data_IF_415863490171
#
_entry.id   IF_415863490171
#
_cell.length_a   1.000
_cell.length_b   1.000
_cell.length_c   1.000
_cell.angle_alpha   90.00
_cell.angle_beta   90.00
_cell.angle_gamma   90.00
#
_symmetry.space_group_name_H-M   'P 1'
#
loop_
_entity.id
_entity.type
_entity.pdbx_description
1 polymer ?
#
# COMPACT_ATOMS: atom_id res chain seq x y z
N UNK A 1 -4.32 -11.46 34.24
CA UNK A 1 -4.04 -11.30 32.93
C UNK A 1 -3.41 -10.04 32.22
N UNK A 2 -2.26 -10.40 30.95
CA UNK A 2 -1.58 -9.48 30.65
C UNK A 2 -2.08 -8.18 30.37
N UNK A 3 -1.65 -7.11 30.52
CA UNK A 3 -2.78 -5.87 30.71
C UNK A 3 -2.82 -5.27 29.20
N UNK A 4 -1.95 -5.77 28.02
CA UNK A 4 -1.50 -5.82 26.73
C UNK A 4 -2.87 -6.49 26.55
N UNK A 5 -3.02 -7.93 26.36
CA UNK A 5 -3.49 -8.45 26.27
C UNK A 5 -5.11 -8.17 26.43
N UNK A 6 -5.93 -7.89 27.74
CA UNK A 6 -6.88 -7.72 28.14
C UNK A 6 -7.37 -6.02 27.39
N UNK A 7 -6.51 -5.09 27.01
CA UNK A 7 -6.45 -3.81 26.24
C UNK A 7 -6.81 -4.45 25.14
N UNK A 8 -6.37 -5.61 24.46
CA UNK A 8 -6.31 -6.01 23.15
C UNK A 8 -7.98 -6.54 22.77
N UNK A 9 -8.36 -7.19 24.15
CA UNK A 9 -9.77 -8.03 23.76
C UNK A 9 -10.95 -6.68 23.82
N UNK A 10 -10.23 -5.62 24.71
CA UNK A 10 -11.77 -4.57 24.63
C UNK A 10 -11.98 -4.06 23.59
N UNK A 11 -10.72 -3.71 23.03
CA UNK A 11 -10.54 -3.30 21.69
C UNK A 11 -11.07 -3.46 20.25
N UNK A 12 -11.28 -4.95 20.23
CA UNK A 12 -11.92 -6.01 19.59
C UNK A 12 -13.17 -6.43 20.08
N UNK A 13 -13.71 -6.05 20.98
CA UNK A 13 -14.99 -5.73 21.40
C UNK A 13 -15.95 -4.25 21.27
N UNK A 14 -14.74 -3.61 20.59
CA UNK A 14 -15.81 -1.77 20.57
C UNK A 14 -16.48 -2.49 19.26
N UNK A 15 -17.84 -2.02 19.33
CA UNK A 15 -18.54 -1.69 18.19
C UNK A 15 -17.89 -0.70 17.13
N UNK A 16 -17.52 -0.07 17.54
CA UNK A 16 -16.34 1.45 16.66
C UNK A 16 -14.56 0.81 17.05
N UNK A 17 -13.84 0.75 15.86
CA UNK A 17 -12.89 1.40 16.00
C UNK A 17 -11.79 2.07 15.42
N UNK A 18 -11.29 2.78 16.43
CA UNK A 18 -10.54 4.32 15.66
C UNK A 18 -8.81 3.61 15.45
N UNK A 19 -8.79 3.67 14.18
CA UNK A 19 -7.29 2.69 13.45
C UNK A 19 -6.86 3.72 12.63
N UNK A 20 -5.31 3.98 12.49
CA UNK A 20 -4.18 4.54 12.21
C UNK A 20 -4.02 4.09 10.78
N UNK A 21 -3.99 3.39 9.84
CA UNK A 21 -3.34 2.96 8.35
C UNK A 21 -2.00 3.78 7.98
N UNK A 22 -0.71 3.45 8.46
CA UNK A 22 0.15 3.67 6.93
C UNK A 22 0.45 2.35 6.24
N UNK A 23 1.10 3.64 5.21
CA UNK A 23 1.51 2.84 3.92
C UNK A 23 2.69 3.60 3.71
N UNK A 24 3.76 3.12 3.41
CA UNK A 24 4.87 3.48 2.49
C UNK A 24 5.21 3.01 1.29
N UNK A 25 4.42 3.61 0.16
CA UNK A 25 4.92 2.94 -0.96
C UNK A 25 6.01 2.87 -1.74
N UNK A 26 6.39 1.44 -3.05
CA UNK A 26 7.73 1.10 -3.29
C UNK A 26 8.35 2.63 -3.70
N UNK A 27 7.78 4.04 -4.26
CA UNK A 27 8.43 5.15 -4.73
C UNK A 27 9.08 5.57 -3.62
N UNK A 28 8.81 5.08 -2.33
CA UNK A 28 9.83 5.69 -1.31
C UNK A 28 9.91 7.59 -0.98
N UNK A 29 8.64 7.69 -1.21
CA UNK A 29 8.68 9.13 -1.80
C UNK A 29 8.15 10.03 -0.42
N UNK A 30 7.54 8.95 0.64
CA UNK A 30 7.11 9.51 2.16
C UNK A 30 5.65 8.16 2.63
N UNK A 31 5.23 8.56 4.00
CA UNK A 31 4.56 8.07 4.72
C UNK A 31 2.78 8.66 4.67
N UNK A 32 1.77 7.47 3.50
CA UNK A 32 0.65 7.81 3.85
C UNK A 32 -0.02 7.23 5.58
N UNK A 33 -0.45 8.60 5.84
CA UNK A 33 -1.21 8.31 7.16
C UNK A 33 -2.70 8.58 6.99
N UNK A 34 -3.70 7.55 7.44
CA UNK A 34 -4.96 7.76 7.14
C UNK A 34 -5.62 7.76 8.76
N UNK A 35 -6.38 8.18 9.35
CA UNK A 35 -7.14 7.78 10.62
C UNK A 35 -8.08 7.54 9.96
N UNK A 36 -8.71 6.44 10.35
CA UNK A 36 -9.81 5.77 10.24
C UNK A 36 -11.17 5.38 11.03
N UNK A 37 -12.36 5.43 10.90
CA UNK A 37 -13.16 4.97 11.94
C UNK A 37 -13.91 3.52 11.39
N UNK A 38 -13.54 2.76 12.00
CA UNK A 38 -14.67 1.25 11.23
C UNK A 38 -15.47 0.69 12.11
N UNK A 39 -16.64 0.28 11.43
CA UNK A 39 -17.58 -0.59 12.27
C UNK A 39 -18.02 -1.82 11.42
N UNK A 40 -18.68 -2.65 12.24
CA UNK A 40 -18.77 -3.72 11.75
C UNK A 40 -18.13 -4.58 11.29
N UNK A 41 -18.03 -5.98 10.43
CA UNK A 41 -16.95 -6.71 10.65
C UNK A 41 -17.41 -7.77 9.49
N UNK A 42 -16.53 -8.33 8.47
CA UNK A 42 -16.68 -8.71 7.10
C UNK A 42 -17.11 -8.18 6.01
N UNK A 43 -17.84 -8.32 5.53
CA UNK A 43 -18.72 -8.02 4.56
C UNK A 43 -19.96 -6.60 5.15
N UNK A 44 -19.94 -6.75 6.13
CA UNK A 44 -20.36 -5.16 6.58
C UNK A 44 -19.47 -4.22 7.43
N UNK A 45 -18.47 -4.32 6.94
CA UNK A 45 -17.12 -3.38 7.66
C UNK A 45 -17.62 -2.14 6.60
N UNK A 46 -17.65 -1.04 7.68
CA UNK A 46 -17.86 0.45 7.30
C UNK A 46 -16.59 1.15 7.36
N UNK A 47 -16.44 2.16 6.33
CA UNK A 47 -14.73 2.66 6.87
C UNK A 47 -14.92 4.14 6.61
N UNK A 48 -14.68 4.68 7.69
CA UNK A 48 -14.77 6.21 7.11
C UNK A 48 -13.60 7.09 7.69
N UNK A 49 -12.89 7.44 6.41
CA UNK A 49 -11.62 8.23 6.53
C UNK A 49 -11.66 9.66 7.23
N UNK A 50 -11.39 9.90 8.25
CA UNK A 50 -11.67 10.99 9.54
C UNK A 50 -10.68 12.24 8.99
N UNK A 51 -9.70 11.27 8.52
CA UNK A 51 -8.21 12.47 8.42
C UNK A 51 -7.21 11.42 7.62
N UNK A 52 -6.41 12.41 6.19
CA UNK A 52 -5.64 11.83 5.84
C UNK A 52 -4.66 12.72 5.91
N UNK A 53 -3.09 12.61 5.64
CA UNK A 53 -1.78 13.34 4.93
C UNK A 53 -0.64 12.40 4.71
N UNK A 54 -0.42 12.54 3.66
CA UNK A 54 0.87 12.11 3.08
C UNK A 54 2.06 12.69 3.59
N UNK A 55 3.10 12.23 4.19
CA UNK A 55 4.15 13.19 4.89
C UNK A 55 5.42 12.91 3.81
N UNK A 56 5.65 13.74 2.95
CA UNK A 56 6.92 13.74 2.34
C UNK A 56 8.29 13.31 3.20
N UNK A 57 9.16 12.26 2.55
CA UNK A 57 10.74 11.94 3.56
C UNK A 57 11.23 13.13 3.11
N UNK A 58 11.86 13.48 3.74
CA UNK A 58 13.64 14.59 3.49
C UNK A 58 14.33 13.59 2.71
N UNK A 59 15.45 14.25 1.74
CA UNK A 59 16.19 13.60 1.14
C UNK A 59 17.26 13.08 1.94
N UNK A 60 17.27 13.06 3.27
CA UNK A 60 18.28 12.40 3.77
C UNK A 60 17.87 10.98 4.57
N UNK A 61 16.61 10.99 4.50
CA UNK A 61 15.38 9.84 5.09
C UNK A 61 15.53 8.87 3.30
N UNK A 62 14.96 9.54 2.72
CA UNK A 62 15.07 8.08 1.25
C UNK A 62 16.62 8.19 0.93
N UNK A 63 17.52 8.86 1.20
CA UNK A 63 18.66 8.23 1.24
C UNK A 63 19.55 7.44 2.23
N UNK A 64 18.93 7.57 3.16
CA UNK A 64 19.24 5.85 3.98
C UNK A 64 18.74 4.89 3.46
N UNK A 65 17.21 4.91 3.11
CA UNK A 65 16.38 4.05 2.66
C UNK A 65 16.94 3.27 1.56
N UNK A 66 17.31 4.14 0.38
CA UNK A 66 18.14 3.86 -0.38
C UNK A 66 19.10 2.98 -0.19
N UNK A 67 19.65 2.64 0.72
CA UNK A 67 20.79 2.35 1.24
C UNK A 67 20.82 0.73 1.04
N UNK A 68 19.16 0.25 1.32
CA UNK A 68 19.10 -0.87 1.11
C UNK A 68 17.95 -1.51 0.49
N UNK A 69 17.09 -0.22 -0.08
CA UNK A 69 15.76 -1.03 -1.17
C UNK A 69 16.43 -1.78 -2.44
N UNK A 70 15.27 -2.98 -2.70
CA UNK A 70 15.46 -3.10 -3.60
C UNK A 70 16.95 -3.84 -4.56
N UNK A 71 17.79 -4.28 -3.58
CA UNK A 71 19.68 -4.71 -3.72
C UNK A 71 19.45 -6.08 -2.89
N UNK A 72 19.84 -6.99 -4.01
CA UNK A 72 20.97 -8.16 -3.85
C UNK A 72 21.25 -8.35 -2.94
N UNK A 73 22.59 -7.80 -2.20
CA UNK A 73 23.36 -7.66 -1.32
C UNK A 73 23.41 -6.50 -0.81
N UNK A 74 23.29 -5.65 0.72
CA UNK A 74 23.55 -4.63 1.11
C UNK A 74 24.69 -4.82 2.89
N UNK A 75 24.79 -3.31 2.92
CA UNK A 75 25.28 -3.79 4.59
C UNK A 75 24.54 -4.03 5.30
N UNK A 76 24.81 -5.54 6.37
CA UNK A 76 23.88 -6.39 6.93
C UNK A 76 23.54 -5.46 8.41
N UNK A 77 24.16 -4.43 8.98
CA UNK A 77 24.05 -3.78 10.14
C UNK A 77 23.60 -2.57 9.28
N UNK A 78 23.41 -1.82 8.20
CA UNK A 78 22.28 -0.75 7.73
C UNK A 78 21.19 -1.25 7.97
N UNK A 79 20.82 -2.08 7.60
CA UNK A 79 19.34 -3.39 7.64
C UNK A 79 19.08 -3.12 9.20
N UNK A 80 19.88 -3.82 9.70
CA UNK A 80 19.21 -3.99 11.22
C UNK A 80 19.13 -2.61 12.22
N UNK A 81 20.44 -1.32 11.72
CA UNK A 81 19.55 0.07 12.06
C UNK A 81 18.64 0.81 11.67
N UNK A 82 18.19 0.23 10.66
CA UNK A 82 17.39 0.62 9.82
C UNK A 82 16.40 0.92 10.23
N UNK A 83 15.76 -0.52 10.50
CA UNK A 83 14.41 -1.12 11.37
C UNK A 83 13.49 -0.61 12.35
N UNK A 84 14.39 -0.31 13.34
CA UNK A 84 14.06 0.32 14.56
C UNK A 84 14.06 1.75 14.05
N UNK A 85 14.82 2.27 13.20
CA UNK A 85 14.97 3.77 12.92
C UNK A 85 13.64 4.23 12.62
N UNK A 86 13.40 3.44 11.38
CA UNK A 86 11.85 3.57 10.61
C UNK A 86 11.08 3.44 11.50
N UNK A 87 10.79 2.66 12.52
CA UNK A 87 9.22 2.40 13.56
C UNK A 87 9.52 3.33 14.82
N UNK A 88 10.42 3.77 15.11
CA UNK A 88 10.68 5.50 16.06
C UNK A 88 10.44 6.70 14.97
N UNK A 89 10.64 6.73 13.98
CA UNK A 89 10.23 7.63 12.68
C UNK A 89 8.71 7.95 12.56
N UNK A 90 8.59 6.53 12.34
CA UNK A 90 6.61 6.83 12.11
C UNK A 90 5.85 6.88 12.98
N UNK A 91 6.82 6.22 14.01
CA UNK A 91 5.85 6.94 15.65
C UNK A 91 5.97 8.30 15.79
N UNK A 92 7.00 8.59 15.93
CA UNK A 92 6.80 10.05 15.44
C UNK A 92 5.70 11.17 14.69
N UNK A 93 5.83 10.55 13.48
CA UNK A 93 5.04 11.27 12.34
C UNK A 93 3.32 11.10 13.15
N UNK A 94 3.36 9.51 13.41
CA UNK A 94 1.71 9.61 13.93
C UNK A 94 1.31 10.56 15.04
N UNK A 95 2.19 10.83 15.62
CA UNK A 95 2.03 11.47 17.11
C UNK A 95 2.03 13.04 16.63
N UNK A 96 2.54 13.21 15.31
CA UNK A 96 2.84 14.64 14.87
C UNK A 96 1.69 15.29 14.11
N UNK A 97 0.86 13.94 13.36
CA UNK A 97 -0.29 13.98 12.97
C UNK A 97 -1.27 14.25 13.34
N UNK A 98 -1.43 13.41 14.59
CA UNK A 98 -2.67 13.75 15.62
C UNK A 98 -2.28 14.73 16.70
N UNK A 99 -1.60 15.86 16.91
CA UNK A 99 -1.57 16.91 17.62
C UNK A 99 -1.67 17.54 16.15
N UNK A 100 -1.86 17.34 15.04
CA UNK A 100 -2.28 18.69 13.92
C UNK A 100 -3.38 18.33 14.15
N UNK A 101 -4.05 17.67 13.72
CA UNK A 101 -5.71 16.51 13.50
C UNK A 101 -6.23 17.07 15.15
N UNK A 102 -5.38 17.68 16.11
CA UNK A 102 -6.08 17.51 17.51
C UNK A 102 -6.77 16.57 18.30
N UNK A 103 -6.76 15.57 17.49
CA UNK A 103 -7.12 13.87 18.11
C UNK A 103 -6.26 13.69 18.96
N UNK A 104 -6.78 12.65 19.93
CA UNK A 104 -6.54 12.57 21.31
C UNK A 104 -5.77 11.26 21.27
N UNK A 105 -4.43 10.96 21.60
CA UNK A 105 -3.67 9.95 21.22
C UNK A 105 -4.21 9.03 22.30
N UNK A 106 -4.88 8.37 22.61
CA UNK A 106 -5.47 7.13 23.82
C UNK A 106 -7.35 7.27 23.48
N UNK A 107 -7.44 7.74 22.31
CA UNK A 107 -8.85 7.54 21.70
C UNK A 107 -8.42 6.64 20.23
N UNK A 108 -7.10 6.48 20.23
CA UNK A 108 -6.60 5.44 19.11
C UNK A 108 -6.64 4.15 19.16
N UNK A 109 -7.28 3.47 18.96
CA UNK A 109 -7.39 1.84 19.28
C UNK A 109 -6.43 1.17 18.92
N UNK A 110 -5.75 0.78 17.74
CA UNK A 110 -4.61 0.64 17.23
C UNK A 110 -4.07 0.98 15.81
N UNK A 111 -2.76 0.60 15.19
CA UNK A 111 -2.12 1.67 14.47
C UNK A 111 -1.76 -0.10 13.67
N UNK A 112 -2.16 0.12 12.09
CA UNK A 112 -2.09 -0.77 11.06
C UNK A 112 -1.07 -0.40 10.28
N UNK A 113 0.66 -1.08 10.26
CA UNK A 113 1.44 -0.48 10.23
C UNK A 113 2.26 -1.55 8.70
N UNK A 114 2.01 -0.86 7.05
CA UNK A 114 2.89 -1.89 6.33
C UNK A 114 4.55 -2.47 6.52
N UNK A 115 4.47 -0.53 7.24
CA UNK A 115 6.49 -0.66 6.77
C UNK A 115 6.50 0.23 5.97
N UNK A 116 8.04 -0.37 5.66
CA UNK A 116 8.64 0.19 4.04
C UNK A 116 9.12 -0.97 3.78
N UNK A 117 8.80 -1.66 2.44
CA UNK A 117 9.17 -2.59 1.85
C UNK A 117 10.86 -2.40 1.39
N UNK A 118 12.07 -3.63 1.81
CA UNK A 118 13.05 -3.51 1.25
C UNK A 118 13.66 -4.19 0.27
N UNK A 119 12.76 -5.49 0.28
CA UNK A 119 12.68 -6.54 -0.83
C UNK A 119 11.48 -7.40 -0.82
N UNK A 120 10.69 -7.95 -2.59
CA UNK A 120 9.79 -8.37 -2.45
C UNK A 120 9.93 -9.56 -3.38
N UNK A 121 10.20 -10.69 -3.23
CA UNK A 121 11.15 -11.88 -4.15
C UNK A 121 9.71 -13.06 -3.71
N UNK A 122 8.77 -12.95 -4.47
CA UNK A 122 7.79 -14.27 -5.01
C UNK A 122 9.03 -15.04 -5.78
N UNK A 123 8.13 -16.76 -5.65
CA UNK A 123 9.13 -17.54 -6.51
C UNK A 123 9.40 -17.46 -8.05
N UNK A 124 8.19 -16.91 -8.53
CA UNK A 124 7.90 -16.89 -9.49
C UNK A 124 9.14 -15.50 -10.28
N UNK A 125 9.65 -14.66 -9.32
CA UNK A 125 10.67 -13.91 -9.67
C UNK A 125 12.43 -14.09 -9.08
N UNK A 126 11.99 -14.56 -8.18
CA UNK A 126 13.52 -14.58 -7.79
C UNK A 126 13.91 -16.30 -8.52
N UNK A 127 13.43 -17.04 -8.62
CA UNK A 127 13.94 -18.39 -9.58
C UNK A 127 14.40 -19.46 -8.87
N UNK A 128 14.55 -19.41 -7.34
CA UNK A 128 15.25 -20.19 -6.76
C UNK A 128 14.47 -21.31 -6.52
N UNK A 129 14.33 -22.38 -6.60
CA UNK A 129 13.28 -24.16 -6.43
C UNK A 129 13.36 -23.82 -4.72
N UNK A 130 14.46 -24.01 -4.74
CA UNK A 130 14.83 -24.21 -2.42
C UNK A 130 14.22 -23.18 -2.02
N UNK A 131 13.61 -22.16 -2.32
CA UNK A 131 13.34 -20.77 -0.99
C UNK A 131 11.61 -20.55 -1.48
N UNK A 132 10.40 -20.65 -0.65
CA UNK A 132 9.29 -20.57 -0.72
C UNK A 132 9.50 -18.37 -2.01
N UNK A 133 8.09 -18.24 -1.63
CA UNK A 133 7.63 -16.66 -1.46
C UNK A 133 8.55 -15.91 -0.25
N UNK A 134 8.64 -14.93 -0.55
CA UNK A 134 9.47 -14.26 0.00
C UNK A 134 9.75 -12.77 0.18
N UNK A 135 9.30 -11.93 1.41
CA UNK A 135 8.94 -10.65 1.21
C UNK A 135 9.98 -10.18 2.58
N UNK A 136 10.27 -8.82 2.22
CA UNK A 136 10.92 -7.68 3.64
C UNK A 136 10.38 -6.74 3.57
N UNK A 137 9.56 -6.18 5.06
CA UNK A 137 9.24 -5.09 5.47
C UNK A 137 9.81 -4.38 6.31
N UNK A 138 10.88 -3.25 6.48
CA UNK A 138 11.09 -2.96 7.64
C UNK A 138 10.29 -1.74 8.62
N UNK A 139 10.46 -1.57 9.47
CA UNK A 139 9.63 0.15 10.22
C UNK A 139 9.15 -0.88 11.60
N UNK A 140 10.06 -1.25 12.72
CA UNK A 140 9.76 -2.10 13.81
C UNK A 140 8.40 -1.72 14.23
N UNK A 141 7.36 -2.85 15.00
CA UNK A 141 6.01 -2.33 14.91
C UNK A 141 6.29 -2.28 16.48
N UNK A 142 8.00 -2.91 17.10
CA UNK A 142 7.80 -2.51 18.17
C UNK A 142 7.80 -1.27 18.82
N UNK A 143 9.66 -0.89 17.71
CA UNK A 143 9.58 0.71 18.28
C UNK A 143 8.67 1.81 17.91
N UNK A 144 7.72 1.20 17.26
CA UNK A 144 6.64 2.12 16.55
C UNK A 144 5.34 2.26 17.49
N UNK A 145 5.23 1.16 18.40
CA UNK A 145 4.18 0.94 19.37
C UNK A 145 4.84 1.66 20.66
N UNK A 146 6.31 1.77 20.80
CA UNK A 146 6.65 2.12 22.30
C UNK A 146 6.56 3.74 22.24
N UNK A 147 7.05 3.86 20.42
CA UNK A 147 7.21 5.26 20.46
C UNK A 147 5.77 6.22 20.94
N UNK A 148 4.45 5.78 19.97
CA UNK A 148 3.83 6.11 19.71
C UNK A 148 2.62 6.18 21.54
N UNK A 149 2.91 4.87 21.76
CA UNK A 149 2.45 4.14 22.79
C UNK A 149 0.43 3.71 22.85
N UNK A 150 0.19 3.53 21.65
CA UNK A 150 -0.86 2.67 21.19
C UNK A 150 -0.20 1.36 20.31
N UNK A 151 -1.14 0.69 20.80
CA UNK A 151 -0.78 -0.78 20.20
C UNK A 151 -0.56 -1.23 18.47
N UNK A 152 0.52 -1.41 18.20
CA UNK A 152 0.85 -1.55 17.07
C UNK A 152 0.52 -3.20 16.25
N UNK A 153 -0.42 -3.15 15.48
CA UNK A 153 -0.30 -4.19 14.30
C UNK A 153 0.23 -4.01 12.96
N UNK A 154 1.09 -4.80 12.76
CA UNK A 154 2.51 -5.03 11.34
C UNK A 154 2.28 -6.42 10.77
N UNK A 155 3.44 -6.32 9.77
CA UNK A 155 3.91 -7.19 9.15
C UNK A 155 3.58 -8.03 8.28
N UNK A 156 1.91 -7.47 8.00
CA UNK A 156 0.91 -7.81 7.04
C UNK A 156 1.10 -9.03 5.62
N UNK A 157 2.32 -9.10 5.34
CA UNK A 157 2.27 -9.84 4.26
C UNK A 157 3.30 -11.05 4.52
N UNK A 158 4.10 -11.43 5.22
CA UNK A 158 4.52 -12.32 5.82
C UNK A 158 3.97 -13.53 6.02
N UNK A 159 2.84 -13.26 6.75
CA UNK A 159 1.50 -13.97 6.95
C UNK A 159 0.44 -14.97 5.90
N UNK A 160 0.72 -13.69 4.49
CA UNK A 160 0.50 -14.44 3.25
C UNK A 160 1.33 -15.06 2.85
N UNK A 161 2.38 -15.12 2.46
CA UNK A 161 3.58 -15.81 2.32
C UNK A 161 3.56 -16.83 2.71
N UNK A 162 3.76 -16.79 4.07
CA UNK A 162 3.50 -18.30 4.67
C UNK A 162 2.43 -19.41 4.70
N UNK A 163 1.30 -18.85 4.33
CA UNK A 163 0.08 -19.46 4.18
C UNK A 163 0.75 -19.76 2.36
N UNK A 164 1.04 -19.73 1.68
CA UNK A 164 1.91 -19.75 0.10
C UNK A 164 1.29 -18.68 -0.76
N UNK A 165 0.96 -18.05 -0.51
CA UNK A 165 0.63 -16.39 -1.32
C UNK A 165 2.01 -16.11 -1.58
N UNK A 166 1.94 -15.14 -2.64
CA UNK A 166 3.09 -14.32 -2.84
C UNK A 166 3.53 -12.89 -2.08
N UNK A 167 2.52 -12.99 -1.09
CA UNK A 167 2.69 -11.45 -0.20
C UNK A 167 1.78 -10.26 -0.61
N UNK A 168 1.43 -10.41 -1.85
CA UNK A 168 0.89 -9.40 -2.90
C UNK A 168 -0.54 -10.05 -3.67
N UNK A 169 -1.38 -9.08 -4.39
CA UNK A 169 -1.49 -7.58 -3.36
C UNK A 169 -2.42 -7.95 -2.31
N UNK A 170 -2.65 -7.41 -1.32
CA UNK A 170 -3.30 -7.78 -0.35
C UNK A 170 -4.40 -6.81 -0.34
N UNK A 171 -4.15 -5.25 -0.79
CA UNK A 171 -5.31 -4.45 -0.86
C UNK A 171 -6.84 -4.56 -1.47
N UNK A 172 -6.59 -6.23 -2.15
CA UNK A 172 -7.88 -6.77 -3.39
C UNK A 172 -8.89 -7.20 -1.95
N UNK A 173 -8.10 -7.64 -0.81
CA UNK A 173 -8.91 -8.24 0.65
C UNK A 173 -10.00 -6.43 0.86
N UNK A 174 -9.23 -5.73 1.14
CA UNK A 174 -10.00 -4.30 1.42
C UNK A 174 -11.33 -3.77 0.38
N UNK A 175 -10.23 -4.20 -0.69
CA UNK A 175 -11.50 -4.10 -2.11
C UNK A 175 -12.44 -4.73 -1.99
N UNK A 176 -12.37 -6.21 -1.63
CA UNK A 176 -14.08 -6.81 -1.94
C UNK A 176 -14.78 -6.84 -0.63
N UNK A 177 -14.12 -6.65 1.06
CA UNK A 177 -14.47 -5.91 2.26
C UNK A 177 -15.99 -5.01 1.45
N UNK A 178 -15.08 -3.51 1.72
CA UNK A 178 -15.86 -2.53 1.64
C UNK A 178 -16.63 -2.16 0.35
N UNK A 179 -15.87 -3.04 -0.83
CA UNK A 179 -16.87 -2.29 -2.35
C UNK A 179 -17.64 -3.28 -2.79
N UNK A 180 -17.22 -4.45 -2.55
CA UNK A 180 -18.45 -5.83 -2.65
C UNK A 180 -19.80 -5.34 -2.64
N UNK A 181 -21.00 -5.60 -3.49
CA UNK A 181 -22.58 -5.41 -3.40
C UNK A 181 -23.09 -6.31 -4.01
N UNK A 182 -24.07 -7.14 -3.04
CA UNK A 182 -24.67 -8.64 -4.02
C UNK A 182 -25.36 -7.72 -4.99
N UNK A 183 -25.62 -8.58 -5.67
CA UNK A 183 -26.53 -7.95 -7.15
C UNK A 183 -25.65 -7.09 -7.95
N UNK A 184 -24.81 -6.81 -7.85
CA UNK A 184 -24.20 -5.37 -8.30
C UNK A 184 -22.61 -6.21 -8.90
N UNK A 185 -22.11 -6.24 -10.35
CA UNK A 185 -20.80 -6.50 -10.33
C UNK A 185 -19.89 -4.95 -10.19
N UNK A 186 -18.59 -5.28 -9.97
CA UNK A 186 -18.25 -3.64 -9.48
C UNK A 186 -16.56 -3.78 -10.75
N UNK A 187 -15.89 -2.70 -10.73
CA UNK A 187 -14.67 -2.59 -11.24
C UNK A 187 -14.05 -1.30 -10.57
N UNK A 188 -13.20 -2.03 -9.79
CA UNK A 188 -12.62 -0.37 -9.50
C UNK A 188 -11.20 -0.57 -10.29
N UNK A 189 -10.99 0.60 -10.78
CA UNK A 189 -9.77 0.72 -11.68
C UNK A 189 -8.62 2.04 -11.31
N UNK A 190 -7.51 1.02 -11.19
CA UNK A 190 -6.57 2.01 -10.61
C UNK A 190 -5.36 2.46 -11.89
N UNK A 191 -5.51 4.12 -11.72
CA UNK A 191 -4.28 4.70 -13.09
C UNK A 191 -3.16 5.08 -12.55
N UNK A 192 -2.29 3.84 -11.89
CA UNK A 192 -1.06 4.07 -11.80
C UNK A 192 -0.26 4.50 -12.84
N UNK A 193 1.45 4.13 -12.41
CA UNK A 193 2.12 4.15 -14.15
C UNK A 193 1.69 3.14 -14.70
N UNK A 194 1.26 1.69 -14.35
CA UNK A 194 0.30 0.58 -15.07
C UNK A 194 -0.90 0.89 -14.35
N UNK A 195 -2.13 0.85 -15.55
CA UNK A 195 -2.93 0.83 -14.78
C UNK A 195 -3.90 -0.99 -14.76
N UNK A 196 -4.32 -1.02 -13.61
CA UNK A 196 -5.25 -2.11 -13.29
C UNK A 196 -6.55 -2.13 -12.51
N UNK A 197 -6.83 -2.90 -12.91
CA UNK A 197 -8.62 -3.36 -12.14
C UNK A 197 -8.59 -4.44 -11.02
N UNK A 198 -9.38 -4.59 -10.37
CA UNK A 198 -10.03 -5.41 -9.20
C UNK A 198 -11.85 -5.82 -10.24
N UNK A 199 -11.98 -6.54 -10.34
CA UNK A 199 -13.43 -7.54 -10.64
C UNK A 199 -13.87 -7.81 -8.99
N UNK A 200 -14.88 -7.27 -8.71
CA UNK A 200 -15.73 -7.99 -7.48
C UNK A 200 -17.60 -8.07 -7.94
N UNK A 201 -17.82 -9.25 -7.88
CA UNK A 201 -18.35 -10.02 -8.73
C UNK A 201 -19.69 -9.43 -7.56
N UNK A 202 -20.95 -9.67 -8.44
CA UNK A 202 -22.17 -9.06 -7.37
C UNK A 202 -22.73 -10.59 -6.72
N UNK A 203 -22.32 -11.72 -7.03
CA UNK A 203 -22.92 -12.86 -6.18
C UNK A 203 -21.91 -13.16 -5.24
N UNK A 204 -20.96 -11.91 -4.77
CA UNK A 204 -20.24 -12.14 -3.25
C UNK A 204 -19.39 -13.45 -3.11
N UNK A 205 -19.12 -14.44 -4.73
CA UNK A 205 -17.93 -15.37 -4.18
C UNK A 205 -16.68 -14.54 -4.10
N UNK A 206 -15.85 -14.78 -2.89
CA UNK A 206 -14.69 -14.34 -3.20
C UNK A 206 -13.37 -15.11 -4.31
N UNK A 207 -13.62 -16.52 -4.42
CA UNK A 207 -13.20 -17.11 -5.28
C UNK A 207 -13.48 -16.61 -6.83
N UNK A 208 -14.19 -15.89 -7.27
CA UNK A 208 -14.47 -15.45 -8.34
C UNK A 208 -13.85 -13.29 -8.56
N UNK A 209 -13.04 -13.13 -7.63
CA UNK A 209 -12.68 -12.18 -7.48
C UNK A 209 -11.08 -12.07 -8.22
N UNK A 210 -10.60 -11.49 -8.97
CA UNK A 210 -9.85 -11.24 -10.11
C UNK A 210 -9.02 -9.70 -10.01
N UNK A 211 -7.84 -9.38 -9.87
CA UNK A 211 -7.14 -8.15 -9.87
C UNK A 211 -6.44 -8.42 -11.87
N UNK A 212 -6.16 -7.59 -12.47
CA UNK A 212 -4.97 -7.97 -13.64
C UNK A 212 -4.74 -6.09 -13.84
N UNK A 213 -3.75 -6.21 -14.62
CA UNK A 213 -3.56 -5.20 -15.47
C UNK A 213 -3.89 -5.16 -16.89
N UNK A 214 -4.30 -3.74 -16.86
CA UNK A 214 -4.72 -3.13 -18.27
C UNK A 214 -3.53 -2.79 -19.18
N UNK A 215 -2.37 -2.49 -18.73
CA UNK A 215 -1.53 -1.84 -19.42
C UNK A 215 -0.79 -0.67 -18.80
N UNK A 216 -0.45 -0.21 -19.66
CA UNK A 216 0.12 1.13 -19.55
C UNK A 216 -0.96 2.22 -18.63
N UNK A 217 -0.85 3.22 -17.48
CA UNK A 217 -1.09 4.12 -16.90
C UNK A 217 -1.02 5.30 -17.42
N UNK A 218 -0.17 5.99 -16.91
CA UNK A 218 0.37 7.10 -16.24
C UNK A 218 2.40 6.93 -16.79
N UNK A 219 2.85 5.91 -16.95
CA UNK A 219 4.21 5.69 -16.75
C UNK A 219 4.58 6.38 -18.69
N UNK A 220 4.09 5.90 -19.75
CA UNK A 220 4.70 7.11 -20.96
C UNK A 220 3.98 7.96 -21.17
N UNK A 221 2.87 8.71 -20.35
CA UNK A 221 2.23 9.74 -20.64
C UNK A 221 3.47 10.37 -20.00
N UNK A 222 3.68 10.45 -18.18
CA UNK A 222 5.10 11.20 -17.31
C UNK A 222 6.00 10.67 -18.34
N UNK A 223 7.02 10.37 -18.68
CA UNK A 223 7.71 10.20 -19.76
C UNK A 223 7.78 11.09 -20.68
N UNK A 224 7.05 11.45 -21.10
CA UNK A 224 6.44 12.06 -23.12
C UNK A 224 6.67 13.70 -22.02
N UNK A 225 5.89 13.70 -21.26
CA UNK A 225 6.23 15.21 -20.50
C UNK A 225 7.02 15.77 -20.30
N UNK A 226 7.89 14.20 -19.46
CA UNK A 226 9.44 14.59 -18.60
C UNK A 226 10.10 15.01 -19.95
N UNK A 227 10.02 14.40 -21.27
CA UNK A 227 11.05 14.20 -22.46
C UNK A 227 10.80 15.86 -22.93
N UNK A 228 10.14 15.83 -23.36
CA UNK A 228 9.64 16.98 -24.25
C UNK A 228 8.83 18.57 -23.40
N UNK A 229 8.52 18.19 -22.24
CA UNK A 229 7.41 19.71 -22.14
C UNK A 229 8.42 19.71 -20.56
N UNK A 230 9.13 19.25 -19.61
CA UNK A 230 10.37 19.51 -18.52
C UNK A 230 9.43 19.61 -17.80
N UNK A 231 8.26 18.69 -17.56
CA UNK A 231 7.14 18.59 -16.50
C UNK A 231 7.19 17.13 -15.65
N UNK A 232 7.39 16.63 -14.26
CA UNK A 232 7.18 15.66 -14.18
C UNK A 232 6.52 14.56 -14.50
N UNK A 233 4.76 15.31 -14.93
CA UNK A 233 3.69 14.88 -15.68
C UNK A 233 2.58 15.66 -16.29
N UNK A 234 1.52 15.17 -17.31
CA UNK A 234 1.01 16.15 -17.89
C UNK A 234 -0.57 16.33 -16.83
N UNK A 235 -0.25 17.31 -15.88
CA UNK A 235 -1.18 17.84 -14.96
C UNK A 235 -2.26 18.19 -15.73
N UNK A 236 -3.85 17.52 -15.52
CA UNK A 236 -4.77 17.56 -15.98
C UNK A 236 -4.93 17.46 -17.37
N UNK A 237 -4.07 16.65 -17.86
CA UNK A 237 -4.07 16.30 -19.51
C UNK A 237 -4.02 17.62 -20.00
N UNK A 238 -3.23 18.55 -19.97
CA UNK A 238 -3.80 19.72 -20.16
C UNK A 238 -2.86 20.02 -21.96
N UNK A 239 -1.23 19.14 -21.93
CA UNK A 239 -0.97 18.88 -22.53
C UNK A 239 -1.66 18.08 -23.89
N UNK A 240 -2.25 16.69 -23.40
CA UNK A 240 -2.73 16.20 -24.27
C UNK A 240 -4.42 16.40 -24.75
N UNK A 241 -4.19 17.11 -23.85
CA UNK A 241 -5.95 18.27 -24.71
C UNK A 241 -5.76 18.68 -25.95
N UNK A 242 -4.53 19.51 -25.86
CA UNK A 242 -3.85 20.65 -27.04
C UNK A 242 -3.64 19.71 -28.47
N UNK A 243 -3.36 18.30 -27.89
CA UNK A 243 -3.06 17.60 -29.06
C UNK A 243 -4.12 16.60 -30.18
N UNK A 244 -3.87 16.28 -30.87
CA UNK A 244 -4.57 15.49 -32.06
C UNK A 244 -3.94 13.93 -31.96
N UNK A 245 -4.86 13.27 -32.04
CA UNK A 245 -4.62 11.25 -31.74
C UNK A 245 -4.06 11.08 -33.14
N UNK A 246 -2.87 10.62 -32.82
CA UNK A 246 -2.59 10.05 -34.73
C UNK A 246 -2.95 8.83 -34.37
N UNK A 247 -3.78 8.10 -35.34
CA UNK A 247 -4.50 6.78 -35.58
C UNK A 247 -3.40 6.18 -35.91
N UNK A 248 -2.75 6.12 -36.55
CA UNK A 248 -1.55 4.80 -37.11
C UNK A 248 -0.80 4.51 -35.94
N UNK A 249 -0.31 5.86 -35.02
CA UNK A 249 0.63 5.37 -33.92
C UNK A 249 -0.16 4.67 -32.90
N UNK A 250 -1.29 5.37 -32.58
CA UNK A 250 -2.08 4.10 -31.22
C UNK A 250 -2.24 3.07 -31.87
N UNK A 251 -2.80 2.72 -33.20
CA UNK A 251 -2.97 1.06 -33.34
C UNK A 251 -1.91 0.28 -33.34
N UNK A 252 -0.41 0.94 -33.57
CA UNK A 252 1.13 0.55 -33.59
C UNK A 252 1.01 0.01 -31.80
N UNK A 253 0.64 0.99 -30.82
CA UNK A 253 0.86 0.76 -29.89
C UNK A 253 0.14 0.16 -28.56
N UNK A 254 -1.32 -0.44 -29.65
CA UNK A 254 -2.29 -1.30 -29.20
C UNK A 254 -1.98 -2.84 -29.90
N UNK A 255 -1.05 -3.01 -30.67
CA UNK A 255 -0.84 -4.27 -31.46
C UNK A 255 0.22 -4.95 -30.37
N UNK A 256 0.41 -4.65 -29.52
CA UNK A 256 1.35 -5.02 -28.15
C UNK A 256 0.94 -6.73 -28.01
N UNK A 257 2.06 -7.54 -28.25
CA UNK A 257 1.01 -9.16 -27.30
C UNK A 257 0.66 -9.12 -26.24
N UNK A 258 1.30 -7.89 -25.61
CA UNK A 258 0.62 -8.04 -23.96
C UNK A 258 -1.21 -8.40 -24.04
N UNK A 259 -1.68 -6.83 -24.76
CA UNK A 259 -3.32 -6.67 -24.95
C UNK A 259 -3.66 -7.86 -25.89
N UNK A 260 -3.28 -8.54 -26.35
CA UNK A 260 -3.55 -10.28 -26.51
C UNK A 260 -3.92 -11.55 -25.93
N UNK A 261 -3.26 -11.27 -24.45
CA UNK A 261 -3.16 -12.16 -23.60
C UNK A 261 -4.57 -12.24 -23.06
N UNK A 262 -5.25 -13.26 -22.53
CA UNK A 262 -6.43 -13.48 -21.77
C UNK A 262 -6.08 -12.68 -20.22
N UNK A 263 -7.34 -12.39 -19.39
CA UNK A 263 -6.56 -11.85 -18.04
C UNK A 263 -7.44 -13.51 -16.81
#
# INVERSE_FOLDING_TARGET
MNQNIAKLYEIASKPEKIIIGLMSGTSMDGLDVALCRFQGTGGETEVEVLQFETIDFSEEIKAEIRKIFAKPSIDFLQLCVLNPWIGNLHGKIVLDCLKKWQFPTNSIDVIASHGQTVFHAPKILHGLEKFPNATLQIGDGDHLAVTSGIITLSDFRQKHCAAGGEGAPLAVYGDYLIFSKRGENRLLLNMGGIANFTFLPGNLNADSVFATDTGTGNTLLDAYAQQYFRKAYDKNAVIADSGTINASLLDALKSDDFFKKPF
#
